data_IF_089960908320
#
_entry.id   IF_089960908320
#
_cell.length_a   1.000
_cell.length_b   1.000
_cell.length_c   1.000
_cell.angle_alpha   90.00
_cell.angle_beta   90.00
_cell.angle_gamma   90.00
#
_symmetry.space_group_name_H-M   'P 1'
#
loop_
_entity.id
_entity.type
_entity.pdbx_description
1 polymer ?
#
# COMPACT_ATOMS: atom_id res chain seq x y z
N UNK A 1 4.90 -2.24 16.90
CA UNK A 1 4.02 -2.87 15.75
C UNK A 1 4.72 -3.84 15.22
N UNK A 2 6.13 -3.59 14.60
CA UNK A 2 7.13 -5.02 14.10
C UNK A 2 7.85 -5.46 14.62
N UNK A 3 8.13 -5.10 15.98
CA UNK A 3 8.33 -6.29 17.19
C UNK A 3 7.74 -6.83 17.65
N UNK A 4 6.38 -6.94 17.36
CA UNK A 4 5.10 -7.68 18.40
C UNK A 4 4.70 -8.96 17.31
N UNK A 5 5.76 -9.57 18.07
CA UNK A 5 4.87 -11.10 17.44
C UNK A 5 3.48 -11.83 17.06
N UNK A 6 2.61 -10.80 17.95
CA UNK A 6 1.31 -11.00 17.72
C UNK A 6 0.21 -10.02 16.65
N UNK A 7 1.31 -9.24 15.98
CA UNK A 7 0.33 -8.76 15.41
C UNK A 7 1.25 -8.99 13.67
N UNK A 8 0.16 -10.01 13.26
CA UNK A 8 0.04 -9.95 11.83
C UNK A 8 -0.06 -8.77 10.67
N UNK A 9 -0.32 -7.83 11.10
CA UNK A 9 -1.18 -7.15 10.42
C UNK A 9 -1.20 -5.24 10.88
N UNK A 10 -0.31 -4.21 10.03
CA UNK A 10 -0.29 -3.18 10.08
C UNK A 10 -0.88 -1.93 9.52
N UNK A 11 -1.92 -1.88 9.75
CA UNK A 11 -2.91 -1.25 8.82
C UNK A 11 -3.15 0.31 9.30
N UNK A 12 -2.65 1.29 8.75
CA UNK A 12 -2.50 2.59 8.64
C UNK A 12 -3.95 3.05 8.98
N UNK A 13 -4.05 4.33 10.14
CA UNK A 13 -5.56 4.46 10.60
C UNK A 13 -6.17 5.81 9.18
N UNK A 14 -5.14 6.64 8.86
CA UNK A 14 -5.20 7.44 8.10
C UNK A 14 -4.34 8.20 7.15
N UNK A 15 -4.17 8.73 6.17
CA UNK A 15 -2.84 9.88 5.56
C UNK A 15 -2.50 11.01 6.26
N UNK A 16 -1.73 12.07 5.40
CA UNK A 16 -1.97 12.86 6.31
C UNK A 16 -0.52 13.84 5.14
N UNK A 17 -0.03 14.14 6.21
CA UNK A 17 1.67 15.18 5.40
C UNK A 17 2.59 15.14 6.83
N UNK A 18 3.14 14.25 6.42
CA UNK A 18 4.19 14.29 7.35
C UNK A 18 5.22 12.60 7.26
N UNK A 19 4.63 11.97 6.54
CA UNK A 19 5.73 10.53 6.03
C UNK A 19 7.17 10.61 6.19
N UNK A 20 7.19 11.73 5.23
CA UNK A 20 8.80 11.97 4.62
C UNK A 20 9.94 12.61 5.80
N UNK A 21 8.85 12.85 6.61
CA UNK A 21 9.86 13.33 8.21
C UNK A 21 10.32 12.40 9.01
N UNK A 22 9.12 11.02 8.77
CA UNK A 22 9.96 10.27 9.65
C UNK A 22 10.41 8.62 8.85
N UNK A 23 10.89 8.65 7.86
CA UNK A 23 11.40 7.59 6.43
C UNK A 23 12.76 7.62 7.36
N UNK A 24 13.30 9.10 7.90
CA UNK A 24 15.05 8.55 8.09
C UNK A 24 15.35 8.38 9.63
N UNK A 25 13.88 8.01 9.72
CA UNK A 25 13.75 8.07 11.65
C UNK A 25 13.27 6.17 12.01
N UNK A 26 12.85 5.35 10.69
CA UNK A 26 13.00 4.16 10.09
C UNK A 26 13.89 3.12 10.52
N UNK A 27 14.03 2.12 11.39
CA UNK A 27 14.48 1.09 11.88
C UNK A 27 14.27 -0.27 10.71
N UNK A 28 15.11 0.03 9.73
CA UNK A 28 14.66 -1.06 8.01
C UNK A 28 15.15 -2.07 8.14
N UNK A 29 16.51 -2.19 8.86
CA UNK A 29 17.08 -3.70 9.46
C UNK A 29 15.88 -4.27 10.09
N UNK A 30 15.56 -3.55 11.25
CA UNK A 30 14.50 -4.77 12.44
C UNK A 30 13.10 -4.92 11.25
N UNK A 31 12.48 -3.79 10.24
CA UNK A 31 11.89 -3.81 9.50
C UNK A 31 11.67 -5.36 8.97
N UNK A 32 13.27 -5.20 8.02
CA UNK A 32 13.54 -6.66 6.95
C UNK A 32 13.33 -7.65 8.17
N UNK A 33 13.85 -7.60 9.22
CA UNK A 33 13.73 -9.30 10.17
C UNK A 33 12.62 -9.36 10.56
N UNK A 34 11.43 -8.66 10.84
CA UNK A 34 10.21 -9.14 10.93
C UNK A 34 9.29 -8.39 10.05
N UNK A 35 9.23 -9.33 8.69
CA UNK A 35 8.42 -9.05 7.83
C UNK A 35 6.84 -8.99 8.23
N UNK A 36 5.73 -8.62 7.97
CA UNK A 36 4.26 -8.59 8.23
C UNK A 36 3.70 -7.33 6.71
N UNK A 37 2.38 -7.67 7.32
CA UNK A 37 1.56 -7.11 5.93
C UNK A 37 1.62 -5.63 6.42
N UNK A 38 1.94 -4.61 5.58
CA UNK A 38 1.84 -3.29 6.02
C UNK A 38 0.64 -2.35 4.76
N UNK A 39 -0.12 -1.78 5.18
CA UNK A 39 -1.11 -1.18 4.36
C UNK A 39 -1.43 0.55 4.55
N UNK A 40 -1.55 1.20 3.78
CA UNK A 40 -2.21 2.11 3.52
C UNK A 40 -2.01 3.09 2.10
N UNK A 41 -2.93 4.37 2.10
CA UNK A 41 -2.80 4.97 0.90
C UNK A 41 -2.42 6.43 1.13
N UNK A 42 -2.02 7.60 0.01
CA UNK A 42 -2.46 9.01 -0.06
C UNK A 42 -0.68 9.31 0.92
N UNK A 43 -0.37 10.21 1.82
CA UNK A 43 0.67 10.01 2.00
C UNK A 43 1.49 8.92 2.83
N UNK A 44 1.07 7.89 2.94
CA UNK A 44 1.25 6.62 3.60
C UNK A 44 2.39 6.00 2.26
N UNK A 45 1.92 6.73 0.63
CA UNK A 45 3.18 5.99 0.15
C UNK A 45 4.35 6.30 0.19
N UNK A 46 4.56 7.46 0.55
CA UNK A 46 6.35 7.53 0.93
C UNK A 46 7.31 6.36 1.82
N UNK A 47 5.87 5.40 3.08
CA UNK A 47 6.40 4.38 3.94
C UNK A 47 6.21 3.00 3.13
N UNK A 48 5.28 3.00 2.33
CA UNK A 48 5.48 2.10 1.25
C UNK A 48 6.64 1.40 0.20
N UNK A 49 6.30 2.79 -0.07
CA UNK A 49 7.98 3.02 -0.79
C UNK A 49 9.12 2.27 -0.53
N UNK A 50 9.27 3.21 0.86
CA UNK A 50 10.85 3.10 1.34
C UNK A 50 10.63 2.18 1.77
N UNK A 51 9.96 1.39 2.74
CA UNK A 51 9.95 -0.18 3.40
C UNK A 51 10.42 -1.04 2.15
N UNK A 52 9.49 -1.07 1.09
CA UNK A 52 9.83 -2.08 -0.37
C UNK A 52 11.32 -1.54 -0.61
N UNK A 53 11.82 -0.51 -1.04
CA UNK A 53 12.74 -0.24 -1.66
C UNK A 53 13.98 -1.00 -0.87
N UNK A 54 13.90 -0.29 0.78
CA UNK A 54 15.05 -0.89 1.63
C UNK A 54 14.68 -2.11 1.93
N UNK A 55 13.80 -3.10 2.00
CA UNK A 55 13.98 -4.47 2.81
C UNK A 55 13.65 -5.47 1.37
N UNK A 56 12.90 -4.88 0.97
CA UNK A 56 12.11 -6.13 -0.23
C UNK A 56 10.62 -6.56 -0.10
N UNK A 57 10.00 -6.44 1.30
CA UNK A 57 9.04 -5.72 2.26
C UNK A 57 7.80 -5.71 1.02
N UNK A 58 6.83 -6.39 0.55
CA UNK A 58 5.83 -6.29 -0.35
C UNK A 58 4.70 -5.31 0.64
N UNK A 59 4.59 -3.92 0.30
CA UNK A 59 3.98 -3.55 0.52
C UNK A 59 2.18 -3.45 0.41
N UNK A 60 1.30 -2.86 0.92
CA UNK A 60 -0.21 -2.92 0.41
C UNK A 60 -0.71 -1.37 0.06
N UNK A 61 -1.04 -0.79 -0.96
CA UNK A 61 -1.60 0.58 -1.66
C UNK A 61 -3.35 0.26 -1.14
N UNK A 62 -3.45 0.21 -0.12
CA UNK A 62 -4.95 -0.13 0.22
C UNK A 62 -5.95 0.96 1.27
N UNK A 63 -7.00 0.36 1.50
CA UNK A 63 -8.04 0.93 2.03
C UNK A 63 -7.41 1.66 3.77
N UNK A 64 -7.89 2.56 4.38
CA UNK A 64 -7.20 2.70 5.70
C UNK A 64 -8.62 3.02 6.97
N UNK A 65 -8.49 2.99 7.86
CA UNK A 65 -9.19 2.77 9.04
C UNK A 65 -10.40 3.65 8.92
N UNK A 66 -9.68 5.35 8.19
CA UNK A 66 -10.99 6.30 7.72
C UNK A 66 -11.27 6.02 6.50
N UNK A 67 -11.16 5.70 5.65
CA UNK A 67 -11.66 4.97 4.55
C UNK A 67 -13.20 4.06 4.62
N UNK A 68 -13.30 4.25 6.12
CA UNK A 68 -14.71 3.30 6.62
C UNK A 68 -15.40 4.51 7.24
N UNK A 69 -15.05 5.32 7.63
CA UNK A 69 -15.85 6.31 8.29
C UNK A 69 -16.98 6.73 8.15
N UNK A 70 -17.06 7.24 6.61
CA UNK A 70 -18.27 7.64 6.29
C UNK A 70 -19.26 7.25 5.69
N UNK A 71 -18.78 5.95 5.00
CA UNK A 71 -19.35 4.93 4.32
C UNK A 71 -18.76 3.49 4.22
N UNK A 72 -19.30 2.60 4.03
CA UNK A 72 -18.88 1.19 4.33
C UNK A 72 -19.11 0.74 3.00
N UNK A 73 -17.76 0.85 1.64
CA UNK A 73 -17.34 0.25 0.87
C UNK A 73 -17.54 -1.40 0.39
N UNK A 74 -18.12 -2.45 0.23
CA UNK A 74 -17.99 -3.35 0.18
C UNK A 74 -16.72 -3.82 -0.64
N UNK A 75 -17.18 -3.50 -1.92
CA UNK A 75 -16.34 -3.71 -3.45
C UNK A 75 -14.59 -3.53 -2.41
N UNK A 76 -14.47 -2.54 -1.67
CA UNK A 76 -12.99 -1.71 -1.03
C UNK A 76 -12.55 -2.76 -0.19
N UNK A 77 -13.71 -3.80 0.97
CA UNK A 77 -13.31 -4.28 2.16
C UNK A 77 -13.12 -5.63 1.44
N UNK A 78 -13.74 -6.07 0.85
CA UNK A 78 -13.91 -7.80 -0.34
C UNK A 78 -12.60 -7.78 -1.00
N UNK A 79 -12.29 -6.81 -1.43
CA UNK A 79 -11.06 -7.07 -2.63
C UNK A 79 -9.59 -6.67 -1.50
N UNK A 80 -9.69 -5.60 0.01
CA UNK A 80 -8.72 -5.71 0.80
C UNK A 80 -8.44 -7.66 1.09
N UNK A 81 -9.67 -7.42 1.77
CA UNK A 81 -9.50 -9.08 2.53
C UNK A 81 -9.51 -10.29 1.85
N UNK A 82 -9.47 -10.08 0.15
CA UNK A 82 -9.08 -11.16 -1.12
C UNK A 82 -8.04 -11.07 -1.35
N UNK A 83 -7.30 -9.95 -1.17
CA UNK A 83 -5.51 -9.57 -1.61
C UNK A 83 -4.65 -10.04 -0.41
N UNK A 84 -5.06 -9.56 1.00
CA UNK A 84 -4.10 -9.87 2.16
C UNK A 84 -4.58 -11.45 2.68
N UNK A 85 -5.51 -12.02 2.08
CA UNK A 85 -5.39 -13.69 2.56
C UNK A 85 -4.83 -14.80 1.52
N UNK A 86 -4.37 -13.49 0.48
CA UNK A 86 -3.38 -14.22 -0.59
C UNK A 86 -3.82 -15.34 -1.73
N UNK A 87 -5.32 -15.18 -1.85
CA UNK A 87 -5.52 -15.89 -3.06
C UNK A 87 -5.16 -15.72 -4.67
N UNK A 88 -4.35 -16.75 -5.05
CA UNK A 88 -3.71 -16.59 -6.54
C UNK A 88 -4.52 -16.24 -7.30
N UNK A 89 -3.72 -15.46 -8.41
CA UNK A 89 -4.57 -15.79 -9.59
C UNK A 89 -5.38 -14.54 -10.33
N UNK A 90 -5.56 -13.53 -9.27
CA UNK A 90 -6.87 -13.17 -9.84
C UNK A 90 -6.76 -11.50 -10.31
N UNK A 91 -7.77 -11.30 -11.28
CA UNK A 91 -8.03 -10.29 -12.29
C UNK A 91 -8.77 -9.51 -11.30
N UNK A 92 -8.37 -8.11 -11.15
CA UNK A 92 -8.87 -7.60 -10.51
C UNK A 92 -10.21 -6.76 -11.61
N UNK A 93 -11.44 -6.70 -11.38
CA UNK A 93 -12.63 -6.17 -11.80
C UNK A 93 -12.91 -4.93 -11.55
N UNK A 94 -12.84 -4.21 -12.30
CA UNK A 94 -14.10 -2.38 -11.78
C UNK A 94 -15.07 -2.80 -10.98
N UNK A 95 -15.15 -2.23 -10.37
CA UNK A 95 -16.76 -1.76 -9.63
C UNK A 95 -17.71 -1.32 -11.45
N UNK A 96 -18.90 -1.81 -11.04
CA UNK A 96 -20.20 -1.43 -12.41
C UNK A 96 -20.05 -0.20 -12.36
N UNK A 97 -20.34 1.09 -11.23
CA UNK A 97 -20.21 2.29 -11.52
C UNK A 97 -18.83 3.01 -11.93
N UNK A 98 -17.55 2.35 -12.00
CA UNK A 98 -16.45 2.78 -12.35
C UNK A 98 -16.18 2.21 -13.56
N UNK A 99 -16.76 2.14 -14.71
CA UNK A 99 -15.50 1.36 -16.11
C UNK A 99 -14.19 1.51 -16.40
N UNK A 100 -13.73 1.00 -16.90
CA UNK A 100 -12.44 1.17 -17.42
C UNK A 100 -12.60 1.29 -18.67
N UNK A 101 -11.34 2.26 -18.85
CA UNK A 101 -11.48 3.11 -20.13
C UNK A 101 -9.72 2.93 -20.97
N UNK A 102 -9.69 1.98 -21.49
CA UNK A 102 -8.62 1.60 -22.23
C UNK A 102 -8.09 3.52 -23.18
N UNK A 103 -6.76 3.58 -22.80
CA UNK A 103 -6.74 4.74 -23.27
C UNK A 103 -5.43 4.41 -24.42
N UNK A 104 -4.73 2.91 -24.38
CA UNK A 104 -3.48 2.74 -25.45
C UNK A 104 -3.83 1.25 -25.18
N UNK A 105 -4.14 0.39 -26.18
CA UNK A 105 -4.36 -1.37 -26.19
C UNK A 105 -2.95 -1.69 -26.36
N UNK A 106 -2.69 -2.94 -25.73
CA UNK A 106 -1.10 -4.02 -25.26
C UNK A 106 -1.67 -4.60 -23.98
N UNK A 107 -0.98 -5.50 -24.01
CA UNK A 107 -0.41 -6.12 -22.95
C UNK A 107 0.98 -5.93 -22.00
N UNK A 108 0.64 -5.99 -20.80
CA UNK A 108 2.58 -5.84 -20.19
C UNK A 108 2.30 -6.33 -18.74
N UNK A 109 3.77 -6.76 -18.54
CA UNK A 109 3.86 -7.97 -16.89
C UNK A 109 5.04 -7.00 -16.58
N UNK A 110 4.87 -6.95 -14.97
CA UNK A 110 6.22 -6.45 -14.37
C UNK A 110 5.66 -6.16 -12.76
N UNK A 111 6.69 -5.57 -11.78
CA UNK A 111 6.36 -5.45 -10.88
C UNK A 111 5.58 -4.24 -10.43
N UNK A 112 4.35 -3.62 -9.93
CA UNK A 112 3.52 -3.43 -9.61
C UNK A 112 4.10 -2.06 -8.63
N UNK A 113 4.13 -0.73 -9.07
CA UNK A 113 4.78 0.07 -8.50
C UNK A 113 3.78 1.35 -8.50
N UNK A 114 3.76 2.22 -7.04
CA UNK A 114 2.65 3.45 -7.61
C UNK A 114 2.24 4.13 -6.25
N UNK A 115 1.06 3.99 -6.11
CA UNK A 115 0.33 5.39 -4.66
C UNK A 115 0.37 6.48 -5.52
N UNK A 116 0.34 7.61 -4.30
CA UNK A 116 0.38 9.14 -4.79
C UNK A 116 1.27 9.43 -5.50
N UNK A 117 1.25 10.18 -6.90
CA UNK A 117 1.98 10.98 -7.80
C UNK A 117 3.01 11.69 -6.89
N UNK A 118 2.42 12.78 -6.64
CA UNK A 118 3.06 13.62 -5.93
C UNK A 118 4.18 13.28 -4.51
N UNK A 119 3.71 12.13 -3.81
CA UNK A 119 4.42 11.54 -2.60
C UNK A 119 5.46 10.72 -3.96
N UNK A 120 5.06 10.16 -4.82
CA UNK A 120 5.81 9.02 -5.89
C UNK A 120 7.67 10.04 -6.07
N UNK A 121 7.18 11.32 -7.21
CA UNK A 121 7.85 12.02 -7.29
C UNK A 121 8.51 12.74 -6.05
N UNK A 122 7.96 13.09 -5.01
CA UNK A 122 8.93 14.11 -3.67
C UNK A 122 10.01 13.05 -3.36
N UNK A 123 10.01 11.43 -3.95
CA UNK A 123 11.26 10.34 -3.30
C UNK A 123 12.22 10.50 -4.49
N UNK A 124 11.97 11.17 -5.72
CA UNK A 124 12.69 10.90 -7.02
C UNK A 124 14.39 11.50 -6.06
N UNK A 125 15.71 10.75 -6.94
CA UNK A 125 17.14 11.28 -5.78
C UNK A 125 16.89 11.27 -4.66
N UNK A 126 16.25 10.10 -3.95
CA UNK A 126 16.24 10.19 -2.27
C UNK A 126 16.72 8.97 -2.56
N UNK A 127 17.36 7.96 -1.03
CA UNK A 127 17.94 6.68 -0.91
C UNK A 127 16.27 6.03 -0.80
#
# INVERSE_FOLDING_TARGET
MFSDPGVDAIICARGGYGANRVLPLLDYDHIKGHPKIFMGYSDITGYLISITQKTELVTFHGPMLTSYKKRFVNYNFELMEKVLGGEPGRKIEPPESFPVRVLRPGTAVGSLWGGNMTLLINRLGTK
#
